data_IF_519321945573
#
_entry.id   IF_519321945573
#
_cell.length_a   1.000
_cell.length_b   1.000
_cell.length_c   1.000
_cell.angle_alpha   90.00
_cell.angle_beta   90.00
_cell.angle_gamma   90.00
#
_symmetry.space_group_name_H-M   'P 1'
#
loop_
_entity.id
_entity.type
_entity.pdbx_description
1 polymer ?
#
# COMPACT_ATOMS: atom_id res chain seq x y z
N UNK A 1 34.16 -11.28 0.11
CA UNK A 1 34.35 -10.00 0.74
C UNK A 1 33.03 -8.97 0.22
N UNK A 2 31.79 -9.00 0.98
CA UNK A 2 30.35 -8.15 0.27
C UNK A 2 31.14 -6.95 0.99
N UNK A 3 31.16 -6.41 -0.81
CA UNK A 3 31.34 -4.82 -0.81
C UNK A 3 30.21 -4.02 0.03
N UNK A 4 30.40 -3.55 0.99
CA UNK A 4 29.28 -2.50 1.54
C UNK A 4 28.35 -1.45 -0.05
N UNK A 5 27.38 -1.58 0.25
CA UNK A 5 26.73 -0.44 -1.07
C UNK A 5 26.49 0.55 -0.14
N UNK A 6 27.21 1.79 -0.59
CA UNK A 6 27.26 2.91 -0.40
C UNK A 6 25.68 3.36 0.22
N UNK A 7 25.02 4.00 1.18
CA UNK A 7 23.49 4.42 1.25
C UNK A 7 23.09 5.10 0.37
N UNK A 8 23.85 6.03 0.04
CA UNK A 8 23.25 6.93 -1.36
C UNK A 8 22.82 5.70 -2.52
N UNK A 9 23.28 4.81 -2.53
CA UNK A 9 23.14 4.33 -3.86
C UNK A 9 21.73 3.34 -3.55
N UNK A 10 21.80 2.84 -2.59
CA UNK A 10 20.73 1.89 -1.80
C UNK A 10 19.69 2.80 -2.03
N UNK A 11 19.73 3.72 -1.53
CA UNK A 11 18.60 5.04 -1.49
C UNK A 11 17.64 4.96 -2.38
N UNK A 12 18.73 5.25 -3.69
CA UNK A 12 19.03 5.76 -5.37
C UNK A 12 17.57 4.08 -6.08
N UNK A 13 18.40 3.45 -5.48
CA UNK A 13 17.87 2.13 -6.29
C UNK A 13 16.91 2.04 -5.63
N UNK A 14 16.12 2.26 -4.16
CA UNK A 14 14.82 1.50 -3.98
C UNK A 14 14.02 2.81 -4.30
N UNK A 15 14.44 3.68 -4.36
CA UNK A 15 13.41 5.02 -4.81
C UNK A 15 12.97 4.41 -6.22
N UNK A 16 13.86 4.35 -7.14
CA UNK A 16 13.37 3.41 -8.55
C UNK A 16 12.97 2.56 -8.34
N UNK A 17 13.22 1.55 -7.87
CA UNK A 17 12.57 -0.11 -7.71
C UNK A 17 11.04 0.02 -7.15
N UNK A 18 10.90 1.72 -5.89
CA UNK A 18 9.52 1.31 -5.45
C UNK A 18 8.54 2.21 -6.50
N UNK A 19 9.51 2.89 -7.70
CA UNK A 19 8.74 3.52 -8.06
C UNK A 19 7.89 2.61 -9.79
N UNK A 20 8.59 1.36 -10.03
CA UNK A 20 8.73 0.39 -11.41
C UNK A 20 7.30 -0.77 -10.46
N UNK A 21 7.50 -0.84 -8.49
CA UNK A 21 6.58 -1.59 -8.26
C UNK A 21 5.66 -1.06 -8.26
N UNK A 22 4.96 0.66 -8.25
CA UNK A 22 3.88 1.07 -8.27
C UNK A 22 3.00 1.42 -9.94
N UNK A 23 4.20 0.86 -10.76
CA UNK A 23 3.73 1.08 -12.07
C UNK A 23 3.13 -0.35 -12.60
N UNK A 24 3.98 -1.27 -12.52
CA UNK A 24 3.73 -2.83 -12.89
C UNK A 24 2.58 -3.27 -11.66
N UNK A 25 2.49 -2.73 -10.68
CA UNK A 25 1.46 -2.58 -9.59
C UNK A 25 0.06 -2.40 -10.08
N UNK A 26 -0.09 -1.10 -10.56
CA UNK A 26 -1.34 -0.08 -10.70
C UNK A 26 -2.66 -0.92 -11.17
N UNK A 27 -2.21 -1.85 -12.74
CA UNK A 27 -3.21 -2.09 -13.05
C UNK A 27 -3.78 -3.22 -12.15
N UNK A 28 -3.08 -4.18 -11.52
CA UNK A 28 -3.69 -5.55 -10.68
C UNK A 28 -4.87 -4.54 -9.18
N UNK A 29 -4.08 -3.71 -9.07
CA UNK A 29 -5.00 -2.46 -7.92
C UNK A 29 -6.25 -1.81 -8.52
N UNK A 30 -6.16 -1.77 -9.70
CA UNK A 30 -7.14 -1.18 -10.39
C UNK A 30 -8.55 -2.15 -11.03
N UNK A 31 -7.74 -3.39 -11.31
CA UNK A 31 -8.88 -4.40 -11.92
C UNK A 31 -9.19 -4.69 -10.35
N UNK A 32 -8.76 -4.64 -9.52
CA UNK A 32 -8.88 -5.46 -7.76
C UNK A 32 -10.03 -4.27 -7.39
N UNK A 33 -10.00 -3.09 -7.20
CA UNK A 33 -10.95 -2.15 -6.67
C UNK A 33 -12.07 -1.97 -7.69
N UNK A 34 -11.87 -2.41 -8.79
CA UNK A 34 -13.00 -2.00 -9.58
C UNK A 34 -14.00 -3.40 -9.50
N UNK A 35 -13.45 -4.50 -8.87
CA UNK A 35 -14.19 -6.00 -8.77
C UNK A 35 -14.76 -5.88 -7.37
N UNK A 36 -14.39 -4.99 -6.54
CA UNK A 36 -14.23 -5.07 -4.85
C UNK A 36 -15.94 -4.09 -4.85
N UNK A 37 -15.63 -3.09 -5.70
CA UNK A 37 -16.59 -2.27 -5.90
C UNK A 37 -18.44 -2.73 -6.72
N UNK A 38 -17.94 -3.93 -7.02
CA UNK A 38 -19.02 -4.50 -7.97
C UNK A 38 -19.39 -4.07 -9.31
N UNK A 39 -18.52 -3.21 -9.62
CA UNK A 39 -18.77 -2.90 -11.11
C UNK A 39 -18.57 -3.61 -12.02
N UNK A 40 -19.25 -4.01 -13.35
CA UNK A 40 -18.77 -4.57 -14.29
C UNK A 40 -17.45 -4.29 -14.68
N UNK A 41 -16.64 -5.10 -15.09
CA UNK A 41 -15.20 -4.54 -15.30
C UNK A 41 -15.16 -4.46 -17.18
N UNK A 42 -15.07 -3.62 -17.83
CA UNK A 42 -15.33 -3.12 -19.39
C UNK A 42 -13.91 -2.94 -19.23
N UNK A 43 -13.47 -4.05 -20.31
CA UNK A 43 -12.24 -4.31 -20.70
C UNK A 43 -11.28 -3.39 -22.07
N UNK A 44 -12.34 -1.93 -21.87
CA UNK A 44 -11.94 -1.28 -23.30
C UNK A 44 -10.73 -0.59 -23.16
N UNK A 45 -9.93 -1.10 -23.13
CA UNK A 45 -8.43 -0.20 -23.17
C UNK A 45 -7.27 -0.22 -22.14
N UNK A 46 -6.54 -0.81 -22.29
CA UNK A 46 -5.07 -1.14 -21.07
C UNK A 46 -4.94 0.52 -20.55
N UNK A 47 -5.08 1.76 -21.37
CA UNK A 47 -4.45 3.11 -20.53
C UNK A 47 -5.32 3.19 -19.78
N UNK A 48 -6.70 2.34 -19.32
CA UNK A 48 -7.68 3.01 -18.01
C UNK A 48 -7.57 1.71 -16.80
N UNK A 49 -6.10 1.16 -16.97
CA UNK A 49 -6.22 0.26 -15.75
C UNK A 49 -4.69 1.40 -15.11
N UNK A 50 -4.20 2.23 -16.05
CA UNK A 50 -3.26 3.17 -15.18
C UNK A 50 -4.30 4.59 -14.62
N UNK A 51 -5.48 4.97 -14.74
CA UNK A 51 -5.93 6.10 -14.51
C UNK A 51 -6.05 5.81 -12.93
N UNK A 52 -5.34 7.31 -12.57
CA UNK A 52 -5.24 7.18 -10.77
C UNK A 52 -3.60 7.19 -10.76
N UNK A 53 -2.62 6.59 -11.37
CA UNK A 53 -1.26 6.09 -11.23
C UNK A 53 -0.89 7.50 -10.39
N UNK A 54 -0.52 8.51 -10.58
CA UNK A 54 -0.17 9.93 -10.38
C UNK A 54 -0.35 9.86 -8.64
N UNK A 55 -1.61 9.95 -8.36
CA UNK A 55 -1.75 9.50 -6.87
C UNK A 55 -1.08 8.11 -5.84
N UNK A 56 -0.94 7.53 -6.07
CA UNK A 56 -0.18 6.10 -5.63
C UNK A 56 1.84 6.83 -5.64
N UNK A 57 1.84 7.33 -6.76
CA UNK A 57 3.58 7.61 -7.05
C UNK A 57 3.60 8.76 -5.82
N UNK A 58 2.98 9.84 -6.10
CA UNK A 58 2.73 10.74 -4.84
C UNK A 58 2.77 10.58 -3.40
N UNK A 59 1.53 9.37 -3.45
CA UNK A 59 1.79 8.74 -2.17
C UNK A 59 2.96 8.36 -1.38
N UNK A 60 2.97 7.08 -2.44
CA UNK A 60 4.42 6.39 -1.86
C UNK A 60 5.65 7.57 -1.20
N UNK A 61 6.44 8.07 -2.28
CA UNK A 61 7.11 9.10 -1.68
C UNK A 61 6.89 10.33 -0.46
N UNK A 62 4.97 10.50 -0.03
CA UNK A 62 4.78 11.37 1.07
C UNK A 62 4.93 10.19 2.48
N UNK A 63 4.69 8.50 1.93
CA UNK A 63 4.27 7.89 2.87
C UNK A 63 5.40 7.69 3.05
N UNK A 64 6.68 7.18 2.68
CA UNK A 64 8.58 6.62 3.00
C UNK A 64 8.88 8.01 3.90
N UNK A 65 8.70 9.84 3.63
CA UNK A 65 9.08 10.14 4.25
C UNK A 65 8.42 10.72 5.11
N UNK A 66 6.70 10.49 5.57
CA UNK A 66 6.25 10.32 6.67
C UNK A 66 6.41 9.46 7.81
N UNK A 67 6.80 8.61 7.05
CA UNK A 67 6.85 6.98 8.20
C UNK A 67 8.43 6.76 8.75
N UNK A 68 9.05 6.95 7.98
CA UNK A 68 10.92 7.27 8.50
C UNK A 68 10.71 8.03 9.31
N UNK A 69 10.67 9.45 8.71
CA UNK A 69 10.78 10.62 9.83
C UNK A 69 9.65 10.48 11.19
N UNK A 70 8.47 9.88 11.69
CA UNK A 70 7.99 9.76 12.53
C UNK A 70 7.96 8.40 13.22
N UNK A 71 8.82 7.25 12.78
CA UNK A 71 8.52 6.13 13.33
C UNK A 71 10.39 6.58 13.78
N UNK A 72 11.12 7.09 13.57
CA UNK A 72 12.36 7.44 14.14
C UNK A 72 12.43 8.53 15.15
N UNK A 73 11.28 9.60 15.19
CA UNK A 73 10.85 10.28 16.55
C UNK A 73 10.24 9.66 17.68
N UNK A 74 9.39 9.21 16.80
CA UNK A 74 8.60 8.12 18.47
C UNK A 74 9.42 6.77 19.11
N UNK A 75 10.21 6.46 18.26
CA UNK A 75 11.28 5.26 18.86
C UNK A 75 12.11 5.81 19.39
N UNK A 76 12.59 7.44 19.30
CA UNK A 76 13.16 7.58 20.69
C UNK A 76 12.95 8.69 21.42
N UNK A 77 11.73 8.81 21.78
CA UNK A 77 10.77 9.30 22.86
C UNK A 77 10.15 7.83 23.36
N UNK A 78 9.63 7.09 22.87
CA UNK A 78 8.66 5.74 23.45
C UNK A 78 9.80 4.64 23.48
N UNK A 79 10.31 4.25 24.66
CA UNK A 79 10.73 3.11 24.35
C UNK A 79 9.80 1.74 24.21
N UNK A 80 9.05 1.74 23.76
CA UNK A 80 8.28 0.80 23.02
C UNK A 80 7.76 0.84 21.66
N UNK A 81 9.20 -0.10 21.21
CA UNK A 81 8.62 0.13 19.18
C UNK A 81 6.94 0.01 19.04
N UNK A 82 6.76 -0.20 19.89
CA UNK A 82 5.31 -1.34 19.44
C UNK A 82 4.17 -0.04 19.41
N UNK A 83 4.12 0.70 20.55
CA UNK A 83 3.73 2.27 20.61
C UNK A 83 4.31 3.31 19.55
N UNK A 84 5.44 3.49 19.01
CA UNK A 84 6.16 4.17 18.36
C UNK A 84 5.08 3.81 17.13
N UNK A 85 5.47 2.37 16.39
CA UNK A 85 4.55 2.29 15.37
C UNK A 85 3.36 2.75 15.25
N UNK A 86 2.58 2.33 16.23
CA UNK A 86 1.29 2.80 16.43
C UNK A 86 0.99 4.33 16.24
N UNK A 87 1.65 4.72 16.66
CA UNK A 87 1.61 6.31 16.61
C UNK A 87 2.04 6.92 15.25
N UNK A 88 2.70 6.11 14.65
CA UNK A 88 3.05 6.54 13.33
C UNK A 88 2.02 6.15 12.03
N UNK A 89 1.72 4.76 12.53
CA UNK A 89 0.33 4.28 11.54
C UNK A 89 -0.69 5.08 11.52
N UNK A 90 -0.80 5.97 12.78
CA UNK A 90 -2.21 6.62 13.08
C UNK A 90 -2.02 8.26 12.17
N UNK A 91 -0.62 8.97 12.46
CA UNK A 91 0.04 10.17 11.81
C UNK A 91 -0.08 9.85 10.02
N UNK A 92 0.31 8.59 9.71
CA UNK A 92 0.70 8.26 8.38
C UNK A 92 -0.78 8.18 7.50
N UNK A 93 -1.85 7.73 8.55
CA UNK A 93 -3.24 6.98 8.02
C UNK A 93 -3.68 8.49 7.33
N UNK A 94 -3.67 9.18 8.81
CA UNK A 94 -4.08 10.89 8.72
C UNK A 94 -3.57 11.52 7.32
N UNK A 95 -2.70 11.94 7.13
CA UNK A 95 -2.04 12.09 6.27
C UNK A 95 -2.14 12.12 4.77
N UNK A 96 -2.13 10.02 4.27
CA UNK A 96 -2.02 9.65 3.74
C UNK A 96 -3.88 9.17 2.70
N UNK A 97 -5.32 9.84 4.13
CA UNK A 97 -6.27 9.97 3.52
C UNK A 97 -6.80 9.82 2.46
N UNK A 98 -6.52 11.79 2.20
CA UNK A 98 -7.02 12.52 0.78
C UNK A 98 -6.61 11.32 -0.56
N UNK A 99 -5.41 10.86 -0.41
CA UNK A 99 -4.43 10.24 -1.42
C UNK A 99 -5.38 9.06 -1.38
N UNK A 100 -5.65 8.30 -0.42
CA UNK A 100 -6.66 7.24 -1.33
C UNK A 100 -7.98 6.98 -1.71
N UNK A 101 -8.87 7.96 -1.35
CA UNK A 101 -10.20 8.79 -1.81
C UNK A 101 -9.63 8.93 -3.43
N UNK A 102 -8.95 10.20 -3.88
CA UNK A 102 -8.57 10.59 -5.03
C UNK A 102 -8.17 8.98 -5.69
N UNK A 103 -7.16 8.08 -5.38
CA UNK A 103 -6.78 7.31 -6.31
C UNK A 103 -8.11 6.11 -6.72
N UNK A 104 -8.88 5.79 -5.47
CA UNK A 104 -10.27 5.16 -5.96
C UNK A 104 -11.02 5.89 -6.92
N UNK A 105 -11.21 7.43 -6.44
CA UNK A 105 -12.51 7.82 -7.33
C UNK A 105 -11.63 7.65 -8.60
N UNK A 106 -10.58 8.00 -9.22
CA UNK A 106 -9.92 7.86 -10.19
C UNK A 106 -10.03 7.16 -11.00
N UNK A 107 -9.89 5.48 -10.09
CA UNK A 107 -9.92 4.18 -10.61
C UNK A 107 -11.57 4.11 -10.92
N UNK A 108 -12.81 4.68 -10.19
CA UNK A 108 -13.69 4.60 -11.12
C UNK A 108 -14.33 5.56 -12.19
N UNK A 109 -13.20 6.40 -12.79
CA UNK A 109 -13.65 7.18 -13.60
C UNK A 109 -14.94 8.12 -13.03
N UNK A 110 -14.44 8.79 -11.83
CA UNK A 110 -15.36 9.80 -11.66
C UNK A 110 -14.47 10.72 -11.31
N UNK A 111 -14.91 12.57 -11.53
CA UNK A 111 -14.17 13.17 -11.68
C UNK A 111 -14.28 13.92 -10.21
N UNK A 112 -12.97 13.76 -9.70
CA UNK A 112 -12.76 14.31 -8.69
C UNK A 112 -11.80 15.11 -8.32
N UNK A 113 -12.15 16.40 -8.45
CA UNK A 113 -11.31 17.72 -8.88
C UNK A 113 -10.33 18.17 -7.37
N UNK A 114 -9.19 18.59 -7.26
CA UNK A 114 -8.46 18.44 -6.22
C UNK A 114 -8.86 19.83 -5.74
N UNK A 115 -9.36 20.02 -4.56
CA UNK A 115 -10.16 21.50 -3.78
C UNK A 115 -10.17 21.24 -2.30
N UNK A 116 -9.69 22.57 -1.89
CA UNK A 116 -9.82 22.30 0.03
C UNK A 116 -11.26 21.64 0.78
N UNK A 117 -12.23 21.84 -0.34
CA UNK A 117 -13.36 21.24 0.37
C UNK A 117 -13.49 19.45 0.04
N UNK A 118 -12.81 19.11 -1.04
CA UNK A 118 -12.64 17.53 -1.48
C UNK A 118 -11.32 16.96 -0.64
N UNK A 119 -10.65 17.75 -0.12
CA UNK A 119 -9.73 17.12 0.45
C UNK A 119 -10.26 17.15 2.08
N UNK A 120 -11.08 18.45 2.80
CA UNK A 120 -11.75 17.60 4.01
C UNK A 120 -12.60 16.78 3.95
N UNK A 121 -13.82 16.53 2.91
CA UNK A 121 -14.75 16.02 2.72
C UNK A 121 -13.92 14.29 2.44
N UNK A 122 -12.46 14.48 2.49
CA UNK A 122 -12.02 12.68 2.47
C UNK A 122 -12.24 12.04 3.58
N UNK A 123 -11.96 13.26 4.68
CA UNK A 123 -11.51 13.04 5.80
C UNK A 123 -12.41 12.19 6.94
N UNK A 124 -13.94 12.19 6.17
CA UNK A 124 -15.55 11.25 6.17
C UNK A 124 -15.35 9.83 6.07
N UNK A 125 -13.88 9.39 6.03
CA UNK A 125 -13.65 8.44 5.53
C UNK A 125 -12.60 7.56 6.19
N UNK A 126 -12.04 8.69 7.39
CA UNK A 126 -11.09 8.59 8.38
C UNK A 126 -11.42 7.09 9.10
N UNK A 127 -12.27 6.88 9.48
CA UNK A 127 -12.86 5.96 10.51
C UNK A 127 -12.52 4.21 9.72
N UNK A 128 -12.83 4.34 8.21
CA UNK A 128 -12.28 2.91 8.32
C UNK A 128 -11.32 2.85 7.46
N UNK A 129 -10.28 3.66 7.16
CA UNK A 129 -9.50 4.03 6.63
C UNK A 129 -8.15 3.64 7.65
N UNK A 130 -8.45 3.87 9.30
CA UNK A 130 -8.33 3.43 10.69
C UNK A 130 -8.53 1.97 10.89
N UNK A 131 -9.78 1.79 11.01
CA UNK A 131 -10.12 0.55 11.09
C UNK A 131 -9.04 -0.43 10.05
N UNK A 132 -8.37 -0.06 8.94
CA UNK A 132 -8.28 -1.32 7.81
C UNK A 132 -6.69 -1.17 7.76
N UNK A 133 -6.34 -0.36 8.19
CA UNK A 133 -4.74 0.29 8.56
C UNK A 133 -3.81 -0.36 9.56
N UNK A 134 -4.81 -0.05 10.50
CA UNK A 134 -4.34 -0.24 11.92
C UNK A 134 -4.06 -2.03 12.05
N UNK A 135 -5.37 -2.56 11.75
CA UNK A 135 -5.18 -4.26 12.11
C UNK A 135 -4.15 -4.40 10.90
N UNK A 136 -4.57 -4.15 9.93
CA UNK A 136 -3.62 -4.43 9.06
C UNK A 136 -1.82 -4.70 9.10
N UNK A 137 -1.27 -3.55 9.89
CA UNK A 137 -0.11 -2.80 10.43
C UNK A 137 0.12 -3.90 11.64
N UNK A 138 -0.47 -4.32 12.35
CA UNK A 138 -0.56 -5.01 13.31
C UNK A 138 -0.22 -6.51 13.25
N UNK A 139 -1.20 -7.37 12.41
CA UNK A 139 -1.13 -8.64 11.89
C UNK A 139 0.58 -8.68 11.29
N UNK A 140 0.85 -7.81 10.15
CA UNK A 140 1.98 -7.77 9.64
C UNK A 140 3.01 -7.88 10.46
N UNK A 141 3.24 -7.12 11.25
CA UNK A 141 4.40 -7.03 12.30
C UNK A 141 4.71 -8.43 13.21
N UNK A 142 3.08 -9.08 13.79
CA UNK A 142 2.96 -9.78 14.86
C UNK A 142 2.90 -11.14 13.89
N UNK A 143 3.16 -10.93 12.80
CA UNK A 143 3.81 -12.69 11.89
C UNK A 143 4.93 -12.63 11.29
N UNK A 144 5.25 -11.36 11.09
CA UNK A 144 6.83 -11.21 10.96
C UNK A 144 7.47 -11.39 12.02
N UNK A 145 7.24 -10.61 13.08
CA UNK A 145 8.40 -11.28 14.09
C UNK A 145 8.44 -12.70 14.58
N UNK A 146 7.17 -13.51 14.44
CA UNK A 146 7.34 -14.52 14.84
C UNK A 146 7.42 -14.91 14.09
N UNK A 147 8.23 -15.30 12.78
CA UNK A 147 8.44 -16.04 11.31
C UNK A 147 10.18 -15.54 12.01
N UNK A 148 10.61 -14.15 12.14
CA UNK A 148 12.12 -13.68 12.69
C UNK A 148 12.39 -14.70 13.88
N UNK A 149 11.42 -15.06 15.12
CA UNK A 149 11.85 -15.52 15.80
C UNK A 149 12.33 -17.11 15.38
N UNK A 150 11.73 -17.64 14.37
CA UNK A 150 11.67 -19.12 14.33
C UNK A 150 12.77 -19.13 13.08
N UNK A 151 13.16 -17.92 12.48
CA UNK A 151 14.66 -18.38 12.16
C UNK A 151 15.08 -18.36 10.65
N UNK A 152 13.29 -17.58 10.00
CA UNK A 152 12.81 -17.70 8.55
C UNK A 152 13.70 -16.43 8.05
N UNK A 153 14.21 -16.50 6.86
CA UNK A 153 14.75 -15.38 5.91
C UNK A 153 14.22 -14.17 5.94
N UNK A 154 14.45 -13.01 6.04
CA UNK A 154 13.75 -11.55 5.90
C UNK A 154 12.77 -11.66 5.07
N UNK A 155 12.99 -12.43 3.68
CA UNK A 155 12.61 -12.39 2.73
C UNK A 155 11.11 -13.05 2.66
N UNK A 156 10.99 -14.43 2.88
CA UNK A 156 10.18 -15.23 3.55
C UNK A 156 9.31 -14.86 4.76
N UNK A 157 9.60 -14.39 5.67
CA UNK A 157 9.31 -13.85 6.68
C UNK A 157 8.20 -12.34 6.13
N UNK A 158 8.50 -11.71 5.30
CA UNK A 158 7.98 -10.52 5.21
C UNK A 158 7.21 -10.73 3.70
N UNK A 159 7.37 -11.89 3.28
CA UNK A 159 5.97 -12.40 1.68
C UNK A 159 5.02 -13.18 2.74
N UNK A 160 5.33 -14.05 3.46
CA UNK A 160 4.21 -14.95 4.63
C UNK A 160 3.32 -13.59 5.29
N UNK A 161 4.31 -12.96 5.82
CA UNK A 161 3.57 -11.76 7.04
C UNK A 161 2.34 -10.81 6.07
N UNK A 162 2.74 -10.48 4.47
CA UNK A 162 1.76 -9.98 3.96
C UNK A 162 0.80 -10.55 3.10
N UNK A 163 0.84 -11.84 2.72
CA UNK A 163 0.08 -12.65 2.72
C UNK A 163 -1.13 -12.99 3.96
N UNK A 164 -0.52 -12.96 4.91
CA UNK A 164 -1.75 -13.30 6.32
C UNK A 164 -2.47 -11.59 6.63
N UNK A 165 -1.62 -10.96 5.96
CA UNK A 165 -2.36 -9.45 6.63
C UNK A 165 -3.24 -9.15 5.39
N UNK A 166 -2.97 -9.76 4.59
CA UNK A 166 -3.99 -9.82 2.67
C UNK A 166 -4.95 -10.49 3.48
N UNK A 167 -5.09 -11.80 3.31
CA UNK A 167 -6.29 -12.65 4.07
C UNK A 167 -6.95 -11.63 5.26
N UNK A 168 -6.46 -11.49 6.25
CA UNK A 168 -6.64 -11.12 7.54
C UNK A 168 -7.85 -9.72 7.05
N UNK A 169 -7.31 -9.06 6.50
CA UNK A 169 -7.60 -7.56 6.31
C UNK A 169 -8.57 -6.74 5.34
N UNK A 170 -8.84 -8.17 4.20
CA UNK A 170 -9.40 -7.87 2.96
C UNK A 170 -10.73 -8.03 3.06
N UNK A 171 -11.41 -8.48 4.12
CA UNK A 171 -12.80 -7.75 4.00
C UNK A 171 -13.25 -6.36 4.28
N UNK A 172 -11.89 -5.92 5.12
CA UNK A 172 -12.52 -5.07 5.51
C UNK A 172 -11.67 -3.66 4.71
N UNK A 173 -10.92 -3.86 3.66
CA UNK A 173 -10.15 -3.19 2.37
C UNK A 173 -11.25 -3.21 1.37
N UNK A 174 -12.29 -4.60 0.95
CA UNK A 174 -13.70 -4.49 0.52
C UNK A 174 -14.26 -3.19 0.89
N UNK A 175 -14.59 -3.06 2.48
CA UNK A 175 -16.08 -1.86 2.43
C UNK A 175 -15.24 -0.73 2.27
N UNK A 176 -13.80 -0.76 2.89
CA UNK A 176 -12.93 0.31 2.53
C UNK A 176 -13.23 0.90 1.30
N UNK A 177 -13.02 0.25 0.35
CA UNK A 177 -13.10 0.59 -1.26
C UNK A 177 -14.38 0.72 -1.64
N UNK A 178 -15.66 0.40 -1.17
CA UNK A 178 -16.86 0.31 -1.43
C UNK A 178 -17.31 2.15 -0.61
N UNK A 179 -17.10 2.12 0.22
CA UNK A 179 -17.06 3.81 0.75
C UNK A 179 -16.54 4.70 0.23
N UNK A 180 -15.04 4.65 0.10
CA UNK A 180 -14.25 5.13 -1.30
C UNK A 180 -14.75 5.52 -2.30
N UNK A 181 -15.17 4.84 -3.17
CA UNK A 181 -15.74 4.59 -4.68
C UNK A 181 -17.29 5.45 -3.71
N UNK A 182 -18.00 5.88 -3.15
CA UNK A 182 -19.13 5.99 -2.72
C UNK A 182 -20.06 5.04 -3.98
N UNK A 183 -19.55 3.35 -3.92
CA UNK A 183 -20.89 2.65 -4.44
C UNK A 183 -21.86 2.25 -2.89
N UNK A 184 -21.34 2.67 -2.06
CA UNK A 184 -21.73 2.58 -0.55
C UNK A 184 -22.21 3.71 0.33
N UNK A 185 -23.36 4.23 0.86
CA UNK A 185 -23.33 5.06 1.33
C UNK A 185 -23.22 4.92 3.06
N UNK A 186 -23.10 3.84 3.32
CA UNK A 186 -22.85 2.97 4.95
C UNK A 186 -22.14 2.01 5.27
N UNK A 187 -21.30 1.63 6.30
CA UNK A 187 -20.52 0.76 6.73
C UNK A 187 -21.68 -0.71 6.10
N UNK A 188 -22.86 -0.68 6.51
CA UNK A 188 -24.11 -1.58 6.91
C UNK A 188 -23.99 -2.02 5.42
N UNK A 189 -24.49 -1.34 4.30
CA UNK A 189 -24.71 -1.06 3.34
C UNK A 189 -23.40 -2.06 3.01
N UNK A 190 -22.70 -1.54 2.92
CA UNK A 190 -21.33 -1.76 1.97
C UNK A 190 -21.27 -3.67 2.38
N UNK A 191 -21.39 -4.14 3.99
CA UNK A 191 -21.10 -5.21 4.27
C UNK A 191 -22.71 -6.11 3.88
N UNK A 192 -23.61 -5.39 3.62
CA UNK A 192 -24.67 -6.85 3.36
C UNK A 192 -24.58 -6.65 1.68
N UNK A 193 -23.92 -5.79 0.92
CA UNK A 193 -23.95 -6.47 -0.74
C UNK A 193 -22.69 -7.49 -0.31
N UNK A 194 -22.51 -8.43 0.67
CA UNK A 194 -21.75 -9.77 0.58
C UNK A 194 -20.40 -10.01 -0.71
N UNK A 195 -19.76 -11.06 -0.44
CA UNK A 195 -18.79 -11.10 -1.40
C UNK A 195 -17.79 -9.93 -1.21
N UNK A 196 -16.91 -10.18 0.29
CA UNK A 196 -16.16 -9.37 0.74
C UNK A 196 -14.62 -10.06 0.03
N UNK A 197 -14.33 -11.12 -0.16
CA UNK A 197 -13.47 -11.98 -0.42
C UNK A 197 -12.95 -11.27 -2.88
N UNK A 198 -14.03 -10.45 -2.72
CA UNK A 198 -13.89 -10.27 -4.43
C UNK A 198 -13.06 -9.83 -5.05
N UNK A 199 -12.14 -10.49 -5.65
CA UNK A 199 -10.73 -10.27 -6.10
C UNK A 199 -9.56 -10.32 -5.43
N UNK A 200 -9.51 -11.10 -4.59
CA UNK A 200 -8.30 -11.75 -3.45
C UNK A 200 -7.64 -12.07 -4.26
N UNK A 201 -7.76 -12.70 -5.47
CA UNK A 201 -6.83 -13.76 -6.04
C UNK A 201 -5.76 -12.71 -6.88
N UNK A 202 -6.37 -11.65 -7.49
CA UNK A 202 -5.37 -10.84 -7.88
C UNK A 202 -4.91 -9.92 -6.92
N UNK A 203 -5.48 -9.73 -6.03
CA UNK A 203 -4.19 -9.65 -4.95
C UNK A 203 -3.29 -10.23 -4.57
N UNK A 204 -3.51 -11.36 -4.48
CA UNK A 204 -2.50 -12.44 -4.13
C UNK A 204 -1.22 -12.67 -5.63
N UNK A 205 -2.02 -12.78 -6.56
CA UNK A 205 -1.08 -12.76 -7.80
C UNK A 205 -0.25 -11.36 -7.96
N UNK A 206 -1.02 -10.37 -7.45
CA UNK A 206 -0.02 -8.78 -7.58
C UNK A 206 1.05 -8.92 -7.17
N UNK A 207 0.65 -9.52 -5.11
CA UNK A 207 2.04 -9.22 -4.27
C UNK A 207 2.87 -9.54 -4.91
N UNK A 208 3.08 -11.29 -5.03
CA UNK A 208 3.71 -12.24 -5.54
C UNK A 208 4.89 -11.25 -6.67
N UNK A 209 4.15 -10.77 -7.71
CA UNK A 209 4.60 -10.50 -9.01
C UNK A 209 5.25 -9.27 -9.27
N UNK A 210 4.64 -8.39 -8.12
CA UNK A 210 5.47 -6.90 -7.42
C UNK A 210 6.53 -7.08 -6.84
N UNK A 211 6.55 -7.88 -5.83
CA UNK A 211 7.70 -7.92 -4.74
C UNK A 211 8.85 -8.95 -5.77
N UNK A 212 8.51 -10.02 -6.47
CA UNK A 212 9.74 -10.52 -7.07
C UNK A 212 10.21 -9.00 -8.24
N UNK A 213 9.60 -8.51 -8.63
CA UNK A 213 10.20 -7.00 -10.05
C UNK A 213 10.90 -6.38 -8.99
N UNK A 214 10.29 -5.67 -7.98
CA UNK A 214 11.20 -4.85 -6.85
C UNK A 214 12.49 -5.43 -6.58
N UNK A 215 12.19 -6.84 -5.76
CA UNK A 215 13.78 -6.81 -5.57
C UNK A 215 14.62 -7.30 -7.00
N UNK A 216 14.26 -7.74 -7.97
CA UNK A 216 15.10 -8.09 -9.34
C UNK A 216 15.22 -6.22 -9.50
N UNK A 217 14.70 -5.57 -9.60
CA UNK A 217 14.93 -4.33 -9.99
C UNK A 217 16.18 -3.32 -9.27
N UNK A 218 15.84 -3.79 -7.81
CA UNK A 218 16.58 -3.51 -6.70
C UNK A 218 18.29 -3.79 -6.60
N UNK A 219 18.64 -5.00 -6.74
CA UNK A 219 19.30 -5.76 -7.40
C UNK A 219 19.74 -5.53 -8.70
N UNK A 220 19.77 -5.55 -9.49
CA UNK A 220 20.33 -4.90 -11.09
C UNK A 220 20.61 -3.59 -10.87
N UNK A 221 20.09 -2.37 -10.33
CA UNK A 221 20.48 -1.54 -10.18
C UNK A 221 21.64 -0.82 -8.93
N UNK A 222 21.87 -1.60 -8.15
CA UNK A 222 22.72 -1.64 -7.09
C UNK A 222 24.16 -2.36 -7.75
N UNK A 223 23.81 -3.16 -8.95
CA UNK A 223 24.98 -3.61 -9.59
C UNK A 223 25.61 -2.90 -10.74
N UNK A 224 24.45 -2.50 -11.72
CA UNK A 224 24.83 -1.25 -12.90
C UNK A 224 25.34 0.51 -11.93
N UNK A 225 24.94 0.67 -10.23
CA UNK A 225 25.93 1.79 -9.76
C UNK A 225 27.05 1.02 -9.24
N UNK A 226 27.03 0.36 -8.73
CA UNK A 226 28.58 0.24 -8.23
C UNK A 226 29.45 -0.60 -9.18
N UNK A 227 29.16 -0.94 -10.75
CA UNK A 227 30.03 -1.42 -11.80
C UNK A 227 30.45 0.37 -12.77
N UNK A 228 30.02 1.05 -11.90
CA UNK A 228 29.78 2.83 -13.12
C UNK A 228 30.91 3.54 -11.76
N UNK A 229 31.44 2.98 -10.42
CA UNK A 229 31.76 3.49 -9.27
C UNK A 229 33.36 2.74 -9.07
N UNK A 230 33.58 1.77 -9.59
CA UNK A 230 35.16 0.76 -10.21
C UNK A 230 35.68 1.04 -11.00
#
# INVERSE_FOLDING_TARGET
>A
METKIPTYISLISSSISGGIHIIVGHPFDTIKNILQGKNRFNYSGLFKLYRGLKYPLIQNTFSNSVTFGFNNHFNNIINNPYLGNFYTALISTFILTPFDKYKVMSQYNKSYTVSAKNILYSYKNLPIISVTEIPSTFVYFSVYHKLKELNYSTFTSGGIAGLFCWVSVYPLDTIKVRLLSETSTSFKQAYKQGNLFRGIHICMFRSVLVNGVNFYCYEKLNNLFMSKLS
#
